data_IF_964393525930
#
_entry.id   IF_964393525930
#
_cell.length_a   1.000
_cell.length_b   1.000
_cell.length_c   1.000
_cell.angle_alpha   90.00
_cell.angle_beta   90.00
_cell.angle_gamma   90.00
#
_symmetry.space_group_name_H-M   'P 1'
#
loop_
_entity.id
_entity.type
_entity.pdbx_description
1 polymer ?
#
# COMPACT_ATOMS: atom_id res chain seq x y z
N UNK A 1 -27.98 13.54 15.29
CA UNK A 1 -26.30 13.56 15.20
C UNK A 1 -26.29 13.08 13.68
N UNK A 2 -25.92 14.42 13.43
CA UNK A 2 -25.04 14.59 11.60
C UNK A 2 -24.01 14.71 11.49
N UNK A 3 -22.79 14.10 11.40
CA UNK A 3 -21.59 14.04 11.21
C UNK A 3 -21.17 14.28 9.73
N UNK A 4 -20.80 15.39 9.18
CA UNK A 4 -20.74 15.95 8.04
C UNK A 4 -19.12 15.21 7.84
N UNK A 5 -18.64 13.93 7.40
CA UNK A 5 -17.48 13.63 7.24
C UNK A 5 -18.35 11.87 6.44
N UNK A 6 -19.13 11.68 5.94
CA UNK A 6 -19.70 11.25 5.31
C UNK A 6 -19.01 10.84 3.49
N UNK A 7 -18.37 12.69 3.27
CA UNK A 7 -18.07 12.56 1.75
C UNK A 7 -16.69 12.41 1.61
N UNK A 8 -16.16 12.06 2.72
CA UNK A 8 -14.47 11.71 2.12
C UNK A 8 -14.76 10.70 1.37
N UNK A 9 -13.89 10.82 0.15
CA UNK A 9 -13.88 9.62 -0.69
C UNK A 9 -12.25 8.73 0.28
N UNK A 10 -12.41 7.16 0.03
CA UNK A 10 -11.56 7.05 0.67
C UNK A 10 -9.42 7.34 0.73
N UNK A 11 -9.23 8.51 0.25
CA UNK A 11 -8.14 9.10 0.12
C UNK A 11 -7.97 9.28 1.80
N UNK A 12 -8.52 9.40 3.19
CA UNK A 12 -7.67 9.32 4.12
C UNK A 12 -6.58 8.03 4.70
N UNK A 13 -7.23 6.90 4.11
CA UNK A 13 -6.60 5.51 4.00
C UNK A 13 -5.10 5.22 3.31
N UNK A 14 -5.19 6.08 2.09
CA UNK A 14 -4.48 5.62 0.99
C UNK A 14 -2.75 6.58 1.25
N UNK A 15 -2.87 7.48 2.27
CA UNK A 15 -1.77 7.80 2.66
C UNK A 15 -0.51 6.88 3.30
N UNK A 16 -1.18 6.18 4.09
CA UNK A 16 -0.52 4.85 4.77
C UNK A 16 0.22 4.33 3.70
N UNK A 17 0.23 4.23 2.30
CA UNK A 17 0.81 3.49 1.33
C UNK A 17 2.02 4.29 1.14
N UNK A 18 2.42 5.71 1.21
CA UNK A 18 3.74 6.18 1.08
C UNK A 18 4.69 6.16 1.75
N UNK A 19 5.97 6.36 1.89
CA UNK A 19 7.25 6.62 3.01
C UNK A 19 6.73 8.15 3.89
N UNK A 20 6.92 8.13 5.13
CA UNK A 20 7.11 9.38 5.91
C UNK A 20 8.48 10.18 4.92
N UNK A 21 7.52 11.48 4.62
CA UNK A 21 8.40 12.75 3.92
C UNK A 21 8.30 12.56 2.26
N UNK A 22 7.49 11.48 1.72
CA UNK A 22 7.27 11.79 0.60
C UNK A 22 5.65 12.30 0.23
N UNK A 23 6.36 13.74 -0.91
CA UNK A 23 5.01 14.40 -1.10
C UNK A 23 3.76 13.56 -1.86
N UNK A 24 3.10 13.69 -1.30
CA UNK A 24 1.46 12.73 -1.45
C UNK A 24 0.85 13.91 -2.69
N UNK A 25 0.77 13.69 -3.52
CA UNK A 25 -0.08 14.36 -4.58
C UNK A 25 -1.55 13.96 -4.80
N UNK A 26 -2.48 14.33 -5.44
CA UNK A 26 -3.91 13.41 -6.34
C UNK A 26 -3.18 12.52 -7.05
N UNK A 27 -2.38 12.76 -8.20
CA UNK A 27 -1.89 11.86 -8.43
C UNK A 27 -1.59 10.44 -8.69
N UNK A 28 -0.62 10.88 -7.50
CA UNK A 28 0.63 9.84 -6.88
C UNK A 28 -0.74 8.91 -5.90
N UNK A 29 -1.59 9.33 -5.52
CA UNK A 29 -2.89 8.89 -5.07
C UNK A 29 -3.95 8.08 -5.78
N UNK A 30 -4.27 8.76 -7.24
CA UNK A 30 -5.34 8.04 -8.00
C UNK A 30 -4.19 6.63 -8.57
N UNK A 31 -2.97 6.92 -8.94
CA UNK A 31 -2.33 5.83 -9.42
C UNK A 31 -2.38 4.64 -8.21
N UNK A 32 -1.91 4.70 -7.27
CA UNK A 32 -1.93 3.98 -6.08
C UNK A 32 -3.35 3.26 -6.33
N UNK A 33 -4.51 4.01 -6.21
CA UNK A 33 -6.26 3.58 -6.18
C UNK A 33 -6.64 2.83 -7.20
N UNK A 34 -5.50 3.32 -8.69
CA UNK A 34 -5.88 2.32 -9.50
C UNK A 34 -5.20 1.01 -9.52
N UNK A 35 -3.99 1.29 -9.38
CA UNK A 35 -3.34 -0.54 -9.08
C UNK A 35 -3.72 -1.11 -7.69
N UNK A 36 -4.45 -0.89 -6.78
CA UNK A 36 -5.11 -1.64 -5.70
C UNK A 36 -6.37 -2.23 -6.50
N UNK A 37 -6.97 -0.96 -7.29
CA UNK A 37 -8.26 -2.10 -7.87
C UNK A 37 -8.00 -2.95 -8.88
N UNK A 38 -7.21 -2.69 -9.84
CA UNK A 38 -6.63 -3.77 -10.92
C UNK A 38 -6.14 -5.01 -9.95
N UNK A 39 -5.51 -4.84 -8.97
CA UNK A 39 -5.04 -6.69 -8.11
C UNK A 39 -6.61 -7.21 -7.23
N UNK A 40 -7.52 -6.14 -6.83
CA UNK A 40 -8.95 -6.53 -6.35
C UNK A 40 -9.39 -7.31 -7.85
N UNK A 41 -9.52 -6.54 -8.43
CA UNK A 41 -10.24 -7.59 -9.58
C UNK A 41 -9.67 -8.66 -9.90
N UNK A 42 -8.52 -9.20 -9.45
CA UNK A 42 -7.72 -10.95 -9.73
C UNK A 42 -8.37 -11.43 -8.34
N UNK A 43 -8.83 -11.13 -7.11
CA UNK A 43 -9.30 -11.48 -6.45
C UNK A 43 -8.66 -11.39 -5.14
N UNK A 44 -7.90 -11.00 -5.57
CA UNK A 44 -6.66 -10.61 -3.91
C UNK A 44 -7.58 -9.98 -2.95
N UNK A 45 -7.64 -10.10 -2.01
CA UNK A 45 -8.26 -9.41 -0.84
C UNK A 45 -7.59 -9.17 0.45
N UNK A 46 -6.85 -8.06 1.02
CA UNK A 46 -6.45 -8.24 2.32
C UNK A 46 -4.83 -7.98 1.75
N UNK A 47 -4.51 -7.05 0.45
CA UNK A 47 -3.10 -7.29 0.47
C UNK A 47 -2.92 -5.53 0.64
N UNK A 48 -1.76 -5.06 0.99
CA UNK A 48 -0.95 -3.74 0.56
C UNK A 48 -0.67 -3.30 -0.48
N UNK A 49 -0.62 -2.20 -1.38
CA UNK A 49 0.39 -1.53 -2.22
C UNK A 49 1.47 -0.15 -1.60
N UNK A 50 2.47 -0.87 -1.46
CA UNK A 50 3.59 0.89 -0.84
C UNK A 50 4.01 1.08 -2.09
N UNK A 51 4.09 2.38 -2.60
CA UNK A 51 4.47 3.51 -3.20
C UNK A 51 6.16 3.66 -3.13
N UNK A 52 6.86 3.54 -3.70
CA UNK A 52 8.06 4.17 -3.65
C UNK A 52 8.80 4.37 -5.37
N UNK A 53 8.35 5.65 -5.22
CA UNK A 53 8.56 6.47 -6.28
C UNK A 53 7.89 5.77 -7.71
N UNK A 54 8.69 4.88 -8.79
CA UNK A 54 8.31 4.34 -9.66
C UNK A 54 8.35 2.38 -9.78
N UNK A 55 8.51 2.23 -8.16
CA UNK A 55 8.42 1.01 -7.82
C UNK A 55 7.19 0.73 -6.74
N UNK A 56 6.15 0.22 -7.21
CA UNK A 56 5.17 -0.84 -6.26
C UNK A 56 5.73 -1.95 -6.00
N UNK A 57 5.81 -1.94 -4.39
CA UNK A 57 6.05 -3.07 -3.47
C UNK A 57 4.34 -3.72 -3.15
N UNK A 58 4.13 -4.73 -3.18
CA UNK A 58 2.77 -5.59 -2.92
C UNK A 58 3.40 -6.65 -1.98
N UNK A 59 2.52 -5.58 -1.10
CA UNK A 59 2.12 -6.70 0.43
C UNK A 59 0.96 -8.22 0.56
N UNK A 60 0.92 -8.80 0.22
CA UNK A 60 0.15 -9.92 0.46
C UNK A 60 0.03 -10.53 1.60
N UNK A 61 -1.46 -11.34 2.09
CA UNK A 61 -1.55 -12.25 3.21
C UNK A 61 -0.88 -13.75 2.74
N UNK A 62 0.21 -13.97 3.43
CA UNK A 62 0.95 -15.08 3.50
C UNK A 62 0.21 -16.15 2.94
N UNK A 63 -0.82 -16.43 2.91
CA UNK A 63 -1.34 -17.15 2.11
C UNK A 63 -1.98 -17.07 0.90
N UNK A 64 -1.83 -15.98 0.65
CA UNK A 64 -1.81 -15.59 -0.99
C UNK A 64 -0.64 -15.27 -1.99
N UNK A 65 0.88 -15.53 -0.90
CA UNK A 65 1.96 -15.35 -2.04
C UNK A 65 1.99 -16.25 -2.88
N UNK A 66 1.62 -17.63 -3.21
CA UNK A 66 1.85 -18.28 -4.17
C UNK A 66 0.81 -18.57 -5.26
N UNK A 67 -0.15 -17.89 -4.54
CA UNK A 67 -1.45 -17.87 -5.74
C UNK A 67 -0.75 -16.56 -6.66
N UNK A 68 -0.34 -15.27 -5.87
CA UNK A 68 -0.01 -14.14 -6.67
C UNK A 68 1.13 -14.46 -7.37
N UNK A 69 2.13 -14.85 -7.27
CA UNK A 69 3.42 -15.72 -7.60
C UNK A 69 2.34 -16.41 -9.14
N UNK A 70 1.73 -17.05 -8.57
CA UNK A 70 1.74 -18.19 -9.95
C UNK A 70 0.56 -17.09 -11.06
N UNK A 71 0.01 -15.75 -10.36
CA UNK A 71 -0.67 -14.41 -11.14
C UNK A 71 0.09 -13.85 -11.33
N UNK A 72 1.36 -13.62 -11.34
CA UNK A 72 2.28 -12.59 -11.65
C UNK A 72 2.47 -11.95 -13.16
N UNK A 73 2.09 -12.73 -13.98
CA UNK A 73 1.93 -12.13 -15.50
C UNK A 73 0.69 -10.91 -15.09
N UNK A 74 -0.54 -11.62 -14.86
CA UNK A 74 -1.68 -10.81 -14.71
C UNK A 74 -1.39 -9.67 -13.30
N UNK A 75 -0.96 -9.36 -12.61
CA UNK A 75 -0.53 -8.87 -11.68
C UNK A 75 0.58 -7.82 -11.92
N UNK A 76 1.53 -7.93 -12.70
CA UNK A 76 2.76 -7.02 -13.07
C UNK A 76 1.56 -6.62 -14.15
N UNK A 77 0.91 -6.85 -14.97
CA UNK A 77 -0.05 -6.04 -15.61
C UNK A 77 -0.95 -5.37 -14.83
N UNK A 78 -1.62 -5.53 -14.26
CA UNK A 78 -2.33 -4.37 -13.48
C UNK A 78 -1.76 -3.39 -12.93
N UNK A 79 -0.81 -3.71 -12.48
CA UNK A 79 -0.04 -2.28 -11.36
C UNK A 79 0.81 -1.78 -12.61
N UNK A 80 1.49 -2.09 -13.59
CA UNK A 80 1.97 -1.09 -15.11
C UNK A 80 0.71 -0.61 -15.82
N UNK A 81 -0.47 -1.20 -15.52
CA UNK A 81 -1.13 -0.29 -16.70
C UNK A 81 -1.41 0.89 -15.40
N UNK A 82 -1.51 1.08 -14.39
CA UNK A 82 -1.24 1.85 -13.73
C UNK A 82 -0.18 3.18 -13.68
N UNK A 83 0.65 2.60 -13.94
CA UNK A 83 2.15 3.72 -14.43
C UNK A 83 3.24 3.39 -13.69
N UNK A 84 3.33 2.34 -12.97
CA UNK A 84 4.59 1.72 -12.07
C UNK A 84 5.89 1.53 -13.07
N UNK A 85 6.88 1.37 -13.48
CA UNK A 85 7.99 1.12 -13.90
C UNK A 85 7.94 -0.22 -13.31
N UNK A 86 8.22 -1.07 -12.16
CA UNK A 86 8.52 -1.89 -11.36
C UNK A 86 7.46 -2.53 -10.15
N UNK A 87 7.53 -3.34 -10.68
CA UNK A 87 6.58 -4.39 -9.68
C UNK A 87 7.45 -5.49 -8.72
N UNK A 88 7.02 -4.86 -7.43
CA UNK A 88 7.74 -6.26 -6.44
C UNK A 88 6.44 -6.77 -5.44
N UNK A 89 7.03 -7.72 -5.15
CA UNK A 89 6.26 -8.69 -4.20
C UNK A 89 7.32 -8.66 -3.00
N UNK A 90 6.55 -8.58 -1.56
CA UNK A 90 7.13 -8.28 0.11
C UNK A 90 7.45 -9.96 0.59
N UNK A 91 8.26 -10.52 0.47
CA UNK A 91 8.30 -11.99 0.85
C UNK A 91 8.02 -12.05 1.79
N UNK A 92 7.73 -11.81 3.19
CA UNK A 92 7.42 -11.43 4.34
C UNK A 92 5.94 -11.20 4.48
N UNK A 93 5.33 -11.00 3.18
CA UNK A 93 3.85 -11.00 3.10
C UNK A 93 3.23 -9.76 4.11
N UNK A 94 1.96 -9.67 4.44
CA UNK A 94 0.83 -8.99 4.97
C UNK A 94 0.99 -9.08 6.29
N UNK A 95 1.85 -8.54 7.30
CA UNK A 95 1.61 -8.60 8.66
C UNK A 95 0.84 -7.63 9.44
N UNK A 96 -0.34 -8.18 9.94
CA UNK A 96 -1.18 -7.41 10.83
C UNK A 96 0.07 -6.78 11.87
N UNK A 97 0.25 -5.90 12.39
CA UNK A 97 0.59 -5.02 13.52
C UNK A 97 1.90 -4.12 13.08
N UNK A 98 2.56 -3.84 12.55
CA UNK A 98 3.62 -3.16 12.01
C UNK A 98 3.61 -1.90 11.31
N UNK A 99 2.86 -1.15 11.79
CA UNK A 99 3.52 0.45 11.68
C UNK A 99 4.89 0.87 12.51
N UNK A 100 5.77 0.82 11.52
CA UNK A 100 7.09 1.74 11.91
C UNK A 100 8.25 0.63 11.90
N UNK A 101 8.48 0.14 10.83
CA UNK A 101 9.80 -0.05 10.94
C UNK A 101 11.23 0.76 10.47
N UNK A 102 10.29 1.70 9.76
CA UNK A 102 11.83 2.23 9.21
C UNK A 102 11.54 4.25 10.04
N UNK A 103 11.69 3.73 11.63
CA UNK A 103 11.79 4.82 12.07
C UNK A 103 13.58 4.74 13.43
N UNK A 104 14.21 5.41 13.18
CA UNK A 104 15.57 5.12 13.85
C UNK A 104 14.72 5.42 15.23
N UNK A 105 15.53 4.36 15.85
CA UNK A 105 14.93 4.00 17.40
C UNK A 105 15.12 5.59 18.51
N UNK A 106 16.12 6.84 17.70
CA UNK A 106 15.71 7.60 18.74
C UNK A 106 14.47 8.49 18.75
N UNK A 107 13.65 8.55 18.10
CA UNK A 107 12.44 9.91 18.53
C UNK A 107 11.48 8.25 18.92
N UNK A 108 11.58 7.40 20.09
CA UNK A 108 10.21 6.97 20.46
C UNK A 108 10.41 7.15 21.83
N UNK A 109 11.53 7.80 22.47
CA UNK A 109 11.96 8.21 24.24
C UNK A 109 11.00 9.10 24.49
N UNK A 110 10.40 10.06 23.49
CA UNK A 110 9.65 11.37 23.74
C UNK A 110 8.42 11.14 24.65
N UNK A 111 7.50 10.01 24.12
CA UNK A 111 6.07 9.65 24.52
C UNK A 111 5.61 9.07 25.74
N UNK A 112 7.02 8.50 26.78
CA UNK A 112 6.76 7.60 27.53
C UNK A 112 7.09 8.23 29.41
N UNK A 113 6.55 9.89 29.13
CA UNK A 113 6.57 10.31 30.29
C UNK A 113 5.32 11.47 30.21
N UNK A 114 4.07 11.32 30.47
CA UNK A 114 3.31 11.85 31.30
C UNK A 114 1.83 11.16 31.55
#
# INVERSE_FOLDING_TARGET
FGLRTADKPAVACLSSRFAYGDKITVEKLQQVASAESGIKALGFNGFRLRHHGNVARLEFAGRDLDRAFAHREAVVAAVKSAGYRFVTMDLEGYRSGNMNQDVPDQLISIQKSR
#
